data_IF_658104594913
#
_entry.id   IF_658104594913
#
_cell.length_a   1.000
_cell.length_b   1.000
_cell.length_c   1.000
_cell.angle_alpha   90.00
_cell.angle_beta   90.00
_cell.angle_gamma   90.00
#
_symmetry.space_group_name_H-M   'P 1'
#
loop_
_entity.id
_entity.type
_entity.pdbx_description
1 polymer ?
#
# COMPACT_ATOMS: atom_id res chain seq x y z
N UNK A 1 -5.92 -8.41 18.69
CA UNK A 1 -5.22 -8.40 17.23
C UNK A 1 -5.79 -9.37 15.85
N UNK A 2 -6.31 -9.25 15.60
CA UNK A 2 -7.12 -9.63 14.93
C UNK A 2 -7.13 -9.07 13.74
N UNK A 3 -7.38 -7.91 13.41
CA UNK A 3 -6.85 -7.34 12.01
C UNK A 3 -5.57 -7.78 11.71
N UNK A 4 -4.34 -7.69 12.38
CA UNK A 4 -3.05 -8.40 12.17
C UNK A 4 -2.52 -9.44 12.04
N UNK A 5 -3.50 -10.00 12.59
CA UNK A 5 -3.41 -11.56 12.21
C UNK A 5 -3.83 -11.70 10.84
N UNK A 6 -4.76 -10.97 9.83
CA UNK A 6 -5.15 -11.19 9.01
C UNK A 6 -4.15 -10.39 7.71
N UNK A 7 -3.32 -9.48 8.16
CA UNK A 7 -2.63 -8.73 7.33
C UNK A 7 -1.56 -9.54 7.27
N UNK A 8 -1.24 -10.48 8.65
CA UNK A 8 -0.03 -11.16 8.55
C UNK A 8 -0.43 -12.59 7.80
N UNK A 9 -1.04 -13.02 7.31
CA UNK A 9 -1.86 -14.11 6.76
C UNK A 9 -2.06 -13.81 5.44
N UNK A 10 -2.80 -12.44 5.10
CA UNK A 10 -1.74 -11.41 3.72
C UNK A 10 -0.98 -11.23 3.34
N UNK A 11 -0.06 -11.39 3.83
CA UNK A 11 1.89 -11.27 3.63
C UNK A 11 1.91 -9.76 3.29
N UNK A 12 1.07 -8.43 3.95
CA UNK A 12 1.33 -7.54 4.21
C UNK A 12 2.31 -7.01 5.23
N UNK A 13 1.90 -7.69 5.86
CA UNK A 13 2.99 -7.73 7.09
C UNK A 13 3.86 -8.99 7.91
N UNK A 14 5.19 -8.65 7.80
CA UNK A 14 5.91 -9.48 8.54
C UNK A 14 5.88 -9.65 10.53
N UNK A 15 5.90 -10.51 10.94
CA UNK A 15 5.96 -10.57 12.35
C UNK A 15 6.84 -11.52 12.84
N UNK A 16 7.49 -10.74 14.20
CA UNK A 16 8.55 -11.55 14.45
C UNK A 16 8.48 -11.45 16.18
N UNK A 17 8.35 -12.29 16.69
CA UNK A 17 8.63 -12.69 17.81
C UNK A 17 9.83 -12.34 18.62
N UNK A 18 10.28 -11.55 19.67
CA UNK A 18 10.86 -10.90 19.82
C UNK A 18 11.05 -11.05 21.99
N UNK A 19 10.99 -12.12 22.37
CA UNK A 19 10.95 -12.82 24.01
C UNK A 19 9.67 -12.64 23.89
N UNK A 20 8.81 -12.11 25.06
CA UNK A 20 7.45 -11.14 25.72
C UNK A 20 6.64 -10.47 24.26
N UNK A 21 7.23 -9.56 22.89
CA UNK A 21 7.11 -8.51 22.44
C UNK A 21 6.95 -9.41 21.14
N UNK A 22 5.78 -9.16 20.20
CA UNK A 22 5.79 -9.54 18.89
C UNK A 22 6.47 -7.85 18.18
N UNK A 23 6.76 -7.62 17.24
CA UNK A 23 7.15 -6.73 16.55
C UNK A 23 6.97 -6.84 14.98
N UNK A 24 5.77 -6.04 14.59
CA UNK A 24 5.24 -6.12 13.48
C UNK A 24 6.27 -4.78 11.99
N UNK A 25 6.43 -5.09 11.13
CA UNK A 25 6.64 -4.41 9.73
C UNK A 25 5.94 -4.70 9.18
N UNK A 26 6.07 -3.62 7.85
CA UNK A 26 5.43 -3.90 6.51
C UNK A 26 6.46 -4.94 5.95
N UNK A 27 5.81 -5.34 4.71
CA UNK A 27 6.50 -6.42 3.93
C UNK A 27 6.84 -5.20 2.91
N UNK A 28 7.52 -4.68 2.44
CA UNK A 28 8.13 -3.37 1.70
C UNK A 28 7.47 -4.31 0.30
N UNK A 29 7.88 -5.46 -0.38
CA UNK A 29 7.57 -6.32 -1.50
C UNK A 29 6.13 -6.45 -1.53
N UNK A 30 5.69 -6.69 -1.06
CA UNK A 30 3.92 -6.90 -1.18
C UNK A 30 3.22 -5.81 -0.53
N UNK A 31 3.47 -4.98 -0.28
CA UNK A 31 3.33 -3.16 0.02
C UNK A 31 3.50 -2.79 -1.04
N UNK A 32 4.63 -2.69 -1.78
CA UNK A 32 4.71 -2.12 -3.09
C UNK A 32 3.95 -2.43 -4.21
N UNK A 33 3.60 -3.73 -4.56
CA UNK A 33 2.53 -4.33 -5.00
C UNK A 33 1.23 -3.34 -5.42
N UNK A 34 0.93 -3.51 -4.06
CA UNK A 34 -0.51 -3.57 -3.61
C UNK A 34 -0.42 -1.43 -4.04
N UNK A 35 0.53 -0.66 -3.43
CA UNK A 35 0.54 0.78 -3.94
C UNK A 35 0.28 0.93 -5.26
N UNK A 36 0.73 -0.25 -6.37
CA UNK A 36 0.44 -0.32 -8.10
C UNK A 36 -0.74 -0.28 -8.38
N UNK A 37 -1.07 -1.34 -7.32
CA UNK A 37 -2.65 -1.95 -7.68
C UNK A 37 -3.99 -0.75 -7.45
N UNK A 38 -3.72 -0.36 -5.81
CA UNK A 38 -4.56 0.47 -5.64
C UNK A 38 -5.05 1.58 -6.28
N UNK A 39 -3.92 2.60 -6.84
CA UNK A 39 -4.30 3.15 -8.07
C UNK A 39 -5.06 3.30 -9.19
N UNK A 40 -5.03 1.76 -9.02
CA UNK A 40 -5.89 1.57 -10.46
C UNK A 40 -7.05 0.96 -10.53
N UNK A 41 -7.90 0.90 -8.90
CA UNK A 41 -8.80 0.31 -8.85
C UNK A 41 -10.15 2.73 -8.50
N UNK A 42 -9.14 3.58 -8.34
CA UNK A 42 -9.89 4.34 -8.09
C UNK A 42 -9.29 5.32 -9.10
N UNK A 43 -8.78 5.34 -9.66
CA UNK A 43 -7.92 6.40 -10.97
C UNK A 43 -8.87 6.01 -11.97
N UNK A 44 -9.06 5.40 -12.27
CA UNK A 44 -9.64 5.02 -13.77
C UNK A 44 -10.86 5.45 -14.21
N UNK A 45 -11.11 7.00 -13.87
CA UNK A 45 -11.55 7.85 -14.17
C UNK A 45 -11.13 9.14 -14.96
N UNK A 46 -11.03 9.74 -15.90
CA UNK A 46 -10.79 10.76 -16.72
C UNK A 46 -10.95 11.83 -15.60
N UNK A 47 -11.93 12.14 -14.87
CA UNK A 47 -11.74 12.81 -13.52
C UNK A 47 -11.57 12.65 -12.68
N UNK A 48 -10.24 11.62 -12.38
CA UNK A 48 -9.78 11.45 -10.79
C UNK A 48 -10.17 12.87 -9.95
N UNK A 49 -10.41 13.14 -8.33
CA UNK A 49 -10.32 13.65 -7.58
C UNK A 49 -8.95 13.91 -6.85
N UNK A 50 -8.48 13.10 -7.38
CA UNK A 50 -6.54 12.67 -7.34
C UNK A 50 -5.90 14.10 -7.60
N UNK A 51 -6.55 14.85 -8.74
CA UNK A 51 -5.50 15.80 -8.73
C UNK A 51 -5.86 17.22 -7.56
N UNK A 52 -6.94 17.30 -6.89
CA UNK A 52 -7.40 17.98 -5.53
C UNK A 52 -6.47 17.89 -4.35
N UNK A 53 -5.64 16.78 -4.50
CA UNK A 53 -5.07 15.81 -3.04
C UNK A 53 -3.78 16.61 -3.23
N UNK A 54 -3.56 17.37 -2.04
CA UNK A 54 -2.29 18.07 -1.95
C UNK A 54 -1.06 17.06 -1.72
N UNK A 55 -1.45 15.80 -1.64
CA UNK A 55 -0.41 15.20 -1.18
C UNK A 55 -0.23 13.84 -1.98
N UNK A 56 -0.66 13.64 -3.08
CA UNK A 56 -0.72 12.54 -4.62
C UNK A 56 0.69 12.47 -4.81
N UNK A 57 1.34 11.86 -4.38
CA UNK A 57 2.84 11.72 -5.19
C UNK A 57 2.82 11.31 -6.68
N UNK A 58 2.20 11.58 -7.70
CA UNK A 58 1.84 11.33 -8.90
C UNK A 58 3.72 10.97 -9.41
N UNK A 59 4.04 10.01 -9.41
CA UNK A 59 5.62 9.73 -10.11
C UNK A 59 5.26 10.16 -11.63
N UNK A 60 6.11 10.94 -11.79
CA UNK A 60 6.42 11.76 -13.40
C UNK A 60 6.51 10.60 -14.14
N UNK A 61 5.29 9.92 -14.84
CA UNK A 61 5.26 8.73 -15.57
C UNK A 61 3.93 8.67 -16.95
N UNK A 62 4.27 9.71 -17.23
CA UNK A 62 3.03 10.23 -18.12
C UNK A 62 3.11 12.03 -18.88
N UNK A 63 4.39 12.26 -18.68
CA UNK A 63 4.72 12.77 -20.14
C UNK A 63 5.31 11.86 -21.49
N UNK A 64 4.43 11.62 -22.09
CA UNK A 64 4.41 11.17 -23.60
C UNK A 64 3.31 10.41 -24.08
N UNK A 65 2.49 11.37 -24.32
CA UNK A 65 1.84 9.86 -25.85
C UNK A 65 0.98 11.47 -26.56
#
# INVERSE_FOLDING_TARGET
SYHMKILIDAGVVNSQRNGLWTRYSINEATFGDILEIIPQLYKSKDECICAQIKYCRISEHEKEA
#
